data_IF_965346120037
#
_entry.id   IF_965346120037
#
_cell.length_a   1.000
_cell.length_b   1.000
_cell.length_c   1.000
_cell.angle_alpha   90.00
_cell.angle_beta   90.00
_cell.angle_gamma   90.00
#
_symmetry.space_group_name_H-M   'P 1'
#
loop_
_entity.id
_entity.type
_entity.pdbx_description
1 polymer ?
#
# COMPACT_ATOMS: atom_id res chain seq x y z
N UNK A 1 -26.42 35.88 -1.06
CA UNK A 1 -25.19 34.68 -1.27
C UNK A 1 -25.06 33.44 -0.61
N UNK A 2 -25.08 32.25 -1.58
CA UNK A 2 -25.34 30.59 -1.07
C UNK A 2 -23.96 30.45 -0.13
N UNK A 3 -24.71 29.79 0.90
CA UNK A 3 -23.30 29.46 1.87
C UNK A 3 -22.33 28.52 1.48
N UNK A 4 -21.18 28.08 1.50
CA UNK A 4 -20.09 27.49 1.06
C UNK A 4 -20.08 26.30 1.15
N UNK A 5 -20.23 25.44 0.19
CA UNK A 5 -20.08 23.80 0.97
C UNK A 5 -19.52 23.25 1.95
N UNK A 6 -20.07 22.51 2.78
CA UNK A 6 -19.32 21.55 4.14
C UNK A 6 -19.53 20.22 3.97
N UNK A 7 -18.53 19.93 3.77
CA UNK A 7 -18.54 18.24 3.70
C UNK A 7 -18.54 18.17 5.62
N UNK A 8 -19.48 17.41 6.07
CA UNK A 8 -19.84 17.16 7.30
C UNK A 8 -18.86 15.85 8.25
N UNK A 9 -18.48 15.02 7.41
CA UNK A 9 -16.86 13.50 7.41
C UNK A 9 -15.96 14.46 6.70
N UNK A 10 -15.75 15.41 6.63
CA UNK A 10 -14.26 16.16 6.27
C UNK A 10 -12.98 15.78 6.74
N UNK A 11 -13.47 15.13 8.38
CA UNK A 11 -12.18 14.89 9.07
C UNK A 11 -12.13 13.35 9.24
N UNK A 12 -13.07 12.52 9.03
CA UNK A 12 -13.00 10.99 9.18
C UNK A 12 -12.49 10.82 7.48
N UNK A 13 -12.68 11.42 6.35
CA UNK A 13 -11.97 11.61 5.30
C UNK A 13 -10.40 11.50 5.05
N UNK A 14 -10.15 12.43 6.19
CA UNK A 14 -8.66 13.22 6.06
C UNK A 14 -7.80 11.99 7.29
N UNK A 15 -8.85 11.27 8.37
CA UNK A 15 -8.35 10.21 8.79
C UNK A 15 -8.04 8.79 8.24
N UNK A 16 -9.33 8.62 7.09
CA UNK A 16 -9.02 7.90 5.85
C UNK A 16 -7.99 7.57 5.33
N UNK A 17 -7.58 8.70 4.99
CA UNK A 17 -6.38 9.11 3.76
C UNK A 17 -5.44 8.82 4.56
N UNK A 18 -5.15 9.25 5.73
CA UNK A 18 -3.59 8.59 6.71
C UNK A 18 -4.15 7.21 7.11
N UNK A 19 -4.66 6.82 6.75
CA UNK A 19 -4.93 5.28 7.12
C UNK A 19 -4.31 4.68 6.40
N UNK A 20 -4.87 5.00 5.15
CA UNK A 20 -3.82 4.88 3.50
C UNK A 20 -3.11 4.50 3.39
N UNK A 21 -2.21 5.71 3.62
CA UNK A 21 -0.95 5.88 3.99
C UNK A 21 -0.34 5.20 5.03
N UNK A 22 -0.65 5.00 5.81
CA UNK A 22 0.06 3.65 7.26
C UNK A 22 -0.15 2.28 6.26
N UNK A 23 -1.24 2.16 5.60
CA UNK A 23 -1.14 0.87 5.39
C UNK A 23 -0.11 0.78 4.05
N UNK A 24 0.46 1.76 3.21
CA UNK A 24 1.28 1.76 2.33
C UNK A 24 2.91 1.89 2.72
N UNK A 25 2.85 2.51 3.61
CA UNK A 25 3.87 2.43 4.55
C UNK A 25 4.57 1.20 5.21
N UNK A 26 3.33 0.52 5.60
CA UNK A 26 3.45 -1.00 6.31
C UNK A 26 4.01 -2.09 5.06
N UNK A 27 3.02 -1.92 3.63
CA UNK A 27 3.28 -2.23 2.88
C UNK A 27 4.74 -2.23 2.28
N UNK A 28 5.21 -1.08 2.04
CA UNK A 28 7.11 -0.95 1.79
C UNK A 28 7.90 -1.49 2.38
N UNK A 29 8.01 -1.37 4.50
CA UNK A 29 8.40 -2.06 4.88
C UNK A 29 8.71 -3.49 4.71
N UNK A 30 7.40 -4.26 4.60
CA UNK A 30 7.19 -5.61 4.60
C UNK A 30 7.80 -6.23 3.12
N UNK A 31 7.68 -5.52 1.77
CA UNK A 31 8.81 -5.77 0.62
C UNK A 31 9.95 -5.59 1.04
N UNK A 32 10.48 -4.59 1.94
CA UNK A 32 11.93 -4.35 1.88
C UNK A 32 12.78 -5.59 3.22
N UNK A 33 11.63 -5.67 3.83
CA UNK A 33 12.23 -7.06 4.58
C UNK A 33 12.37 -8.34 3.79
N UNK A 34 11.07 -8.86 2.74
CA UNK A 34 11.38 -9.88 2.03
C UNK A 34 12.53 -9.37 0.78
N UNK A 35 12.88 -8.51 0.80
CA UNK A 35 14.33 -7.95 -0.05
C UNK A 35 15.07 -8.36 0.51
N UNK A 36 15.40 -7.87 1.81
CA UNK A 36 16.46 -8.42 2.87
C UNK A 36 16.91 -9.96 2.79
N UNK A 37 16.13 -10.91 2.98
CA UNK A 37 15.60 -12.28 3.33
C UNK A 37 16.49 -12.81 1.56
N UNK A 38 15.77 -12.18 0.92
CA UNK A 38 15.96 -12.69 -0.45
C UNK A 38 17.46 -12.54 -1.00
N UNK A 39 18.17 -11.80 -0.98
CA UNK A 39 19.12 -11.04 -1.07
C UNK A 39 20.78 -11.81 0.00
N UNK A 40 20.11 -12.49 1.56
CA UNK A 40 20.38 -13.25 2.16
C UNK A 40 20.35 -14.82 1.66
N UNK A 41 19.60 -15.25 0.86
CA UNK A 41 19.78 -16.33 0.38
C UNK A 41 20.51 -16.54 -0.89
N UNK A 42 21.00 -15.52 -1.42
CA UNK A 42 21.64 -14.94 -2.90
C UNK A 42 22.63 -15.13 -1.81
N UNK A 43 22.81 -14.80 -1.42
CA UNK A 43 24.70 -14.43 -0.97
C UNK A 43 25.03 -15.99 -0.48
N UNK A 44 24.34 -16.48 0.66
CA UNK A 44 24.51 -18.42 0.87
C UNK A 44 24.68 -19.27 -0.21
N UNK A 45 23.73 -18.94 -1.51
CA UNK A 45 23.77 -19.48 -2.84
C UNK A 45 25.12 -19.65 -3.49
N UNK A 46 25.61 -18.04 -3.41
CA UNK A 46 27.23 -17.77 -3.99
C UNK A 46 27.91 -18.55 -3.33
N UNK A 47 28.06 -18.21 -1.83
CA UNK A 47 28.80 -18.81 -0.98
C UNK A 47 28.98 -20.69 -0.96
N UNK A 48 27.91 -21.29 -1.03
CA UNK A 48 27.96 -22.25 -1.59
C UNK A 48 28.99 -22.83 -3.02
N UNK A 49 28.45 -22.27 -3.75
CA UNK A 49 28.98 -22.01 -5.69
C UNK A 49 30.11 -22.32 -5.21
N UNK A 50 31.07 -20.89 -4.82
CA UNK A 50 32.42 -21.31 -4.28
C UNK A 50 33.16 -21.85 -3.58
N UNK A 51 32.42 -22.41 -2.40
CA UNK A 51 33.21 -23.17 -1.62
C UNK A 51 33.14 -24.90 -2.42
N UNK A 52 31.62 -25.10 -3.34
CA UNK A 52 31.92 -26.04 -4.09
C UNK A 52 33.03 -26.58 -5.21
N UNK A 53 32.97 -25.54 -5.57
CA UNK A 53 34.46 -25.18 -6.93
C UNK A 53 35.58 -24.76 -6.10
N UNK A 54 35.91 -24.61 -5.09
CA UNK A 54 37.20 -24.51 -4.10
C UNK A 54 37.69 -25.92 -3.69
N UNK A 55 36.26 -26.60 -3.11
CA UNK A 55 36.68 -28.04 -2.76
C UNK A 55 36.70 -28.92 -4.61
N UNK A 56 35.97 -28.95 -5.18
CA UNK A 56 36.59 -29.46 -6.57
C UNK A 56 37.74 -29.16 -7.25
N UNK A 57 38.65 -28.24 -6.65
CA UNK A 57 39.78 -27.98 -7.35
C UNK A 57 41.07 -28.64 -6.63
N UNK A 58 40.12 -29.06 -4.94
CA UNK A 58 41.52 -29.90 -4.59
C UNK A 58 42.30 -31.41 -5.11
N UNK A 59 43.58 -31.17 -5.22
CA UNK A 59 43.52 -32.88 -5.57
C UNK A 59 43.92 -33.77 -5.01
N UNK A 60 44.13 -33.65 -3.74
CA UNK A 60 44.06 -34.53 -2.77
C UNK A 60 43.37 -34.34 -1.22
N UNK A 61 42.15 -35.19 -1.04
CA UNK A 61 41.25 -34.44 -0.21
C UNK A 61 41.84 -35.33 1.18
N UNK A 62 42.05 -35.49 2.64
CA UNK A 62 41.87 -36.51 3.27
C UNK A 62 40.13 -36.75 3.89
N UNK A 63 40.35 -37.83 4.42
CA UNK A 63 38.82 -38.73 5.09
C UNK A 63 38.56 -37.04 6.23
N UNK A 64 39.52 -36.41 6.89
CA UNK A 64 38.91 -35.12 7.93
C UNK A 64 38.66 -34.39 7.08
N UNK A 65 39.06 -33.48 5.75
CA UNK A 65 38.92 -32.84 4.75
C UNK A 65 37.10 -32.95 4.11
N UNK A 66 37.02 -34.38 3.96
CA UNK A 66 35.47 -34.91 3.62
C UNK A 66 34.84 -34.69 4.96
N UNK A 67 35.50 -35.25 5.98
CA UNK A 67 34.10 -34.61 6.97
C UNK A 67 34.09 -33.67 7.01
N UNK A 68 34.60 -32.69 7.81
CA UNK A 68 34.83 -31.25 7.55
C UNK A 68 33.75 -30.79 6.59
N UNK A 69 33.97 -31.04 5.07
CA UNK A 69 33.18 -30.41 3.76
C UNK A 69 31.83 -31.03 3.58
N UNK A 70 31.22 -32.05 4.26
CA UNK A 70 30.17 -32.89 4.83
C UNK A 70 29.71 -31.87 6.01
N UNK A 71 30.17 -32.03 6.56
CA UNK A 71 29.27 -30.49 7.79
C UNK A 71 28.93 -29.57 7.44
N UNK A 72 30.11 -28.72 6.87
CA UNK A 72 29.45 -27.47 6.30
C UNK A 72 28.64 -27.41 5.40
N UNK A 73 28.69 -28.41 4.25
CA UNK A 73 27.37 -28.80 3.47
C UNK A 73 25.60 -28.68 4.24
N UNK A 74 25.76 -29.69 5.24
CA UNK A 74 24.22 -30.15 6.11
C UNK A 74 24.21 -28.86 7.15
N UNK A 75 25.28 -28.23 7.21
CA UNK A 75 25.04 -26.48 8.12
C UNK A 75 24.26 -25.54 7.25
N UNK A 76 24.98 -25.22 6.10
CA UNK A 76 24.69 -24.14 5.23
C UNK A 76 23.53 -24.76 4.47
N UNK A 77 22.71 -26.26 4.54
CA UNK A 77 21.55 -26.54 3.74
C UNK A 77 21.04 -26.21 4.59
N UNK A 78 21.11 -26.30 6.31
CA UNK A 78 19.74 -25.86 7.45
C UNK A 78 19.70 -24.02 7.15
N UNK A 79 21.11 -23.45 7.19
CA UNK A 79 20.66 -22.15 7.30
C UNK A 79 20.21 -21.47 5.52
N UNK A 80 20.36 -22.24 4.54
CA UNK A 80 19.42 -22.22 3.44
C UNK A 80 17.71 -22.01 3.48
N UNK A 81 17.65 -23.41 4.31
CA UNK A 81 16.32 -23.66 4.64
C UNK A 81 15.62 -23.02 5.63
N UNK A 82 16.28 -22.55 6.74
CA UNK A 82 15.67 -21.33 7.85
C UNK A 82 15.61 -19.84 7.01
N UNK A 83 16.20 -19.40 6.30
CA UNK A 83 16.08 -18.12 5.06
C UNK A 83 15.16 -18.21 4.13
N UNK A 84 14.22 -19.76 3.84
CA UNK A 84 13.73 -19.92 2.73
C UNK A 84 11.60 -20.06 3.62
N UNK A 85 12.35 -20.18 5.19
CA UNK A 85 11.28 -20.36 6.03
C UNK A 85 10.34 -18.64 5.87
N UNK A 86 11.68 -18.15 6.43
CA UNK A 86 11.20 -16.39 6.51
C UNK A 86 11.21 -15.94 5.19
N UNK A 87 11.71 -16.47 4.04
CA UNK A 87 10.55 -15.38 2.93
C UNK A 87 9.33 -15.99 2.85
N UNK A 88 8.73 -17.32 3.27
CA UNK A 88 7.55 -17.48 2.66
C UNK A 88 7.08 -16.87 3.99
N UNK A 89 6.91 -16.49 4.99
CA UNK A 89 6.54 -15.72 6.15
C UNK A 89 6.36 -14.16 5.29
N UNK A 90 7.54 -13.82 4.86
CA UNK A 90 7.62 -12.65 4.65
C UNK A 90 6.92 -12.20 3.80
N UNK A 91 6.59 -12.86 2.58
CA UNK A 91 5.83 -12.84 1.65
C UNK A 91 4.72 -13.30 1.71
N UNK A 92 4.07 -13.81 3.16
CA UNK A 92 2.32 -14.08 3.42
C UNK A 92 2.13 -12.17 4.06
N UNK A 93 3.17 -11.86 4.86
CA UNK A 93 2.98 -10.41 5.45
C UNK A 93 3.46 -9.85 4.45
N UNK A 94 3.79 -9.44 3.54
CA UNK A 94 3.97 -8.20 2.16
C UNK A 94 1.99 -8.95 1.62
N UNK A 95 1.88 -10.28 1.35
CA UNK A 95 0.35 -9.87 0.73
C UNK A 95 -0.83 -9.68 1.43
N UNK A 96 -0.82 -9.99 3.37
CA UNK A 96 -1.83 -9.06 3.62
C UNK A 96 -1.58 -7.52 4.29
N UNK A 97 -0.06 -7.21 3.66
CA UNK A 97 -0.34 -5.83 3.76
C UNK A 97 -0.73 -5.13 2.99
N UNK A 98 -0.70 -6.00 1.36
CA UNK A 98 -1.17 -5.89 0.22
C UNK A 98 -2.76 -5.53 0.23
N UNK A 99 -3.38 -6.76 1.39
CA UNK A 99 -4.81 -7.01 0.89
C UNK A 99 -5.26 -5.41 2.00
N UNK A 100 -4.69 -5.47 3.23
CA UNK A 100 -5.00 -4.38 4.01
C UNK A 100 -5.06 -2.80 3.37
N UNK A 101 -3.75 -2.65 2.66
CA UNK A 101 -3.85 -1.14 1.44
C UNK A 101 -5.31 -1.21 0.57
N UNK A 102 -5.43 -2.22 0.40
CA UNK A 102 -6.52 -2.34 -1.11
C UNK A 102 -7.89 -1.96 -0.09
N UNK A 103 -8.48 -2.33 0.90
CA UNK A 103 -9.41 -2.14 1.60
C UNK A 103 -9.45 -0.69 2.35
N UNK A 104 -8.28 -0.14 3.04
CA UNK A 104 -8.15 1.21 2.98
C UNK A 104 -8.05 2.32 1.65
N UNK A 105 -7.61 1.82 0.42
CA UNK A 105 -7.86 2.67 -0.39
C UNK A 105 -9.53 2.66 -1.01
N UNK A 106 -10.22 1.27 -1.05
CA UNK A 106 -11.59 1.28 -1.38
C UNK A 106 -12.40 2.05 -0.12
N UNK A 107 -12.04 1.94 1.69
CA UNK A 107 -12.87 2.80 2.28
C UNK A 107 -12.72 4.51 1.92
N UNK A 108 -11.60 4.70 1.52
CA UNK A 108 -11.41 6.55 0.97
C UNK A 108 -12.24 6.70 0.07
N UNK A 109 -12.03 5.76 -0.82
CA UNK A 109 -12.90 6.31 -2.07
C UNK A 109 -14.19 6.40 -2.11
N UNK A 110 -14.56 5.22 -1.41
CA UNK A 110 -16.19 5.64 -1.07
C UNK A 110 -16.51 6.74 -0.30
N UNK A 111 -15.63 7.40 0.80
CA UNK A 111 -15.89 8.93 1.36
C UNK A 111 -15.75 9.74 0.13
N UNK A 112 -14.52 9.74 -0.69
CA UNK A 112 -14.36 10.77 -1.58
C UNK A 112 -15.74 10.91 -2.83
N UNK A 113 -16.15 9.70 -2.91
CA UNK A 113 -17.23 9.40 -3.91
C UNK A 113 -18.46 9.99 -3.29
N UNK A 114 -18.98 9.86 -1.37
CA UNK A 114 -19.96 10.75 -1.09
C UNK A 114 -19.90 11.89 -1.14
N UNK A 115 -18.62 12.40 -0.74
CA UNK A 115 -18.49 13.60 -0.84
C UNK A 115 -18.66 14.93 -2.10
N UNK A 116 -18.20 14.14 -3.08
CA UNK A 116 -18.38 14.70 -4.57
C UNK A 116 -19.97 14.53 -4.65
N UNK A 117 -20.90 13.86 -4.43
CA UNK A 117 -22.09 13.86 -4.60
C UNK A 117 -22.95 14.55 -3.93
N UNK A 118 -22.33 14.45 -2.83
CA UNK A 118 -22.97 15.83 -1.61
C UNK A 118 -22.42 17.00 -2.26
N UNK A 119 -21.51 17.57 -2.89
CA UNK A 119 -20.90 18.61 -3.54
C UNK A 119 -21.59 19.30 -4.70
N UNK A 120 -21.84 18.18 -5.73
CA UNK A 120 -23.02 18.44 -7.07
C UNK A 120 -24.30 18.71 -6.61
N UNK A 121 -24.95 17.68 -5.31
CA UNK A 121 -26.20 18.46 -4.74
C UNK A 121 -26.68 20.11 -4.07
N UNK A 122 -25.31 19.70 -3.77
CA UNK A 122 -25.92 21.56 -3.03
C UNK A 122 -25.15 22.74 -3.91
N UNK A 123 -24.42 21.87 -4.94
CA UNK A 123 -24.77 23.50 -6.49
C UNK A 123 -25.49 23.19 -7.21
N UNK A 124 -26.36 21.93 -7.28
CA UNK A 124 -27.82 22.25 -7.96
C UNK A 124 -28.69 23.27 -6.84
N UNK A 125 -29.02 22.52 -5.71
CA UNK A 125 -29.78 23.27 -5.04
C UNK A 125 -29.37 25.09 -4.68
N UNK A 126 -27.99 25.68 -4.83
CA UNK A 126 -28.03 26.56 -5.05
C UNK A 126 -27.86 27.58 -5.73
N UNK A 127 -28.00 27.00 -7.45
CA UNK A 127 -28.27 27.49 -8.60
C UNK A 127 -30.04 27.88 -8.48
N UNK A 128 -30.37 26.27 -8.22
CA UNK A 128 -32.03 26.27 -8.35
C UNK A 128 -32.50 28.06 -7.42
N UNK A 129 -31.92 27.82 -5.92
CA UNK A 129 -32.59 28.74 -5.25
C UNK A 129 -31.82 30.23 -5.91
N UNK A 130 -31.00 30.72 -6.34
CA UNK A 130 -30.61 31.72 -7.09
C UNK A 130 -31.50 32.00 -8.16
N UNK A 131 -31.63 31.10 -9.29
CA UNK A 131 -32.90 31.32 -10.09
C UNK A 131 -34.15 31.58 -9.74
N UNK A 132 -34.42 30.41 -8.32
CA UNK A 132 -35.86 31.63 -8.08
C UNK A 132 -35.92 32.58 -7.38
N UNK A 133 -35.15 33.41 -6.60
CA UNK A 133 -34.46 34.78 -6.81
C UNK A 133 -34.83 35.88 -7.63
N UNK A 134 -34.09 35.41 -8.43
CA UNK A 134 -33.74 36.21 -10.01
C UNK A 134 -35.00 36.48 -10.52
N UNK A 135 -36.24 35.35 -10.80
CA UNK A 135 -37.86 35.36 -11.11
C UNK A 135 -38.57 36.29 -10.20
N UNK A 136 -38.31 35.81 -9.11
CA UNK A 136 -39.14 36.83 -8.01
C UNK A 136 -39.02 38.44 -8.05
N UNK A 137 -37.33 38.68 -8.16
CA UNK A 137 -36.89 40.33 -8.88
C UNK A 137 -37.36 41.04 -10.03
N UNK A 138 -37.26 39.62 -10.70
CA UNK A 138 -38.02 40.42 -12.02
C UNK A 138 -39.45 40.67 -12.31
N UNK A 139 -40.29 39.71 -11.64
CA UNK A 139 -41.54 39.79 -11.39
C UNK A 139 -41.82 41.60 -10.57
N UNK A 140 -41.30 41.60 -9.39
CA UNK A 140 -41.28 42.63 -8.68
C UNK A 140 -41.22 43.68 -9.76
N UNK A 141 -39.89 43.73 -10.59
CA UNK A 141 -39.48 45.03 -11.43
C UNK A 141 -40.73 44.82 -12.84
N UNK A 142 -41.21 44.09 -13.56
CA UNK A 142 -41.82 44.07 -14.38
C UNK A 142 -43.41 44.44 -13.74
N UNK A 143 -43.88 44.06 -12.68
CA UNK A 143 -44.90 44.85 -11.94
C UNK A 143 -45.06 46.19 -11.63
N UNK A 144 -43.92 46.43 -11.67
CA UNK A 144 -44.02 48.15 -11.45
C UNK A 144 -43.96 49.29 -12.87
N UNK A 145 -43.86 48.52 -14.13
CA UNK A 145 -44.02 49.27 -14.96
C UNK A 145 -45.52 49.54 -15.74
N UNK A 146 -46.23 48.74 -15.00
CA UNK A 146 -47.66 48.48 -15.60
C UNK A 146 -48.50 49.06 -14.79
N UNK A 147 -48.63 50.81 -14.14
CA UNK A 147 -49.17 51.47 -13.66
C UNK A 147 -48.82 53.38 -14.49
#
# INVERSE_FOLDING_TARGET
MSKPFRFKLEKVLEFRRQAEDQAKMALAKAKERLDAERRALDSLLREREEKEKAFAAVKSLSAADLWLWRRFRERLKLDMERVQGRIRNFESEVERARAELVTRAKERKLLDKLKEQQAVRHAKEAQALEQKSYDEVSTILFGHQNI
#
